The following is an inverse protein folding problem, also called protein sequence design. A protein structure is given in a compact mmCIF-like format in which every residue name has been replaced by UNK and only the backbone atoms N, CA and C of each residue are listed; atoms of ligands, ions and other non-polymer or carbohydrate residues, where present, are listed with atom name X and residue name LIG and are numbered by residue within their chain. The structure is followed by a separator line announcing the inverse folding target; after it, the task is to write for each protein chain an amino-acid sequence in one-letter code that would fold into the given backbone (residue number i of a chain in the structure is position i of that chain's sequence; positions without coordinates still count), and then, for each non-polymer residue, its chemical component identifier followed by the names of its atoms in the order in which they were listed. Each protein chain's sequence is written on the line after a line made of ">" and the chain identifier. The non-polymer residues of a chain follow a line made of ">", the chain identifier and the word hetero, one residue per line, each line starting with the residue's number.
data_IF_436036842377
#
_entry.id   IF_436036842377
#
_cell.length_a   1.000
_cell.length_b   1.000
_cell.length_c   1.000
_cell.angle_alpha   90.00
_cell.angle_beta   90.00
_cell.angle_gamma   90.00
#
_symmetry.space_group_name_H-M   'P 1'
#
loop_
_entity.id
_entity.type
_entity.pdbx_description
1 polymer ?
#
# COMPACT_ATOMS: atom_id res chain seq x y z
N UNK A 1 49.61 34.40 -78.47
CA UNK A 1 49.11 34.10 -78.79
C UNK A 1 48.77 32.60 -78.34
N UNK A 2 48.06 32.68 -76.98
CA UNK A 2 48.09 31.00 -76.36
C UNK A 2 47.49 30.05 -77.11
N UNK A 3 48.65 28.76 -76.67
CA UNK A 3 47.97 27.09 -77.26
C UNK A 3 46.89 26.94 -77.01
N UNK A 4 45.42 27.21 -77.82
CA UNK A 4 44.36 26.69 -77.44
C UNK A 4 44.50 25.09 -78.06
N UNK A 5 44.37 23.85 -76.78
CA UNK A 5 44.43 23.00 -76.68
C UNK A 5 43.71 21.90 -78.01
N UNK A 6 43.99 22.23 -78.46
CA UNK A 6 43.19 20.78 -79.81
C UNK A 6 42.92 19.83 -79.43
N UNK A 7 42.13 19.47 -79.58
CA UNK A 7 41.48 17.67 -79.11
C UNK A 7 40.21 17.41 -80.47
N UNK A 8 40.73 16.00 -80.60
CA UNK A 8 39.96 15.46 -81.64
C UNK A 8 38.21 15.25 -81.76
N UNK A 9 38.04 15.21 -80.21
CA UNK A 9 36.23 15.95 -80.24
C UNK A 9 35.62 16.99 -80.34
N UNK A 10 36.72 18.53 -80.65
CA UNK A 10 35.66 19.68 -80.97
C UNK A 10 35.94 19.37 -82.76
N UNK A 11 36.01 18.97 -82.86
CA UNK A 11 36.58 19.14 -84.66
C UNK A 11 35.14 18.27 -85.79
N UNK A 12 34.99 18.75 -86.82
CA UNK A 12 33.64 18.59 -87.28
C UNK A 12 34.05 17.10 -88.08
N UNK A 13 33.21 16.42 -88.70
CA UNK A 13 33.45 15.07 -89.08
C UNK A 13 34.40 15.12 -90.58
N UNK A 14 33.98 16.17 -91.71
CA UNK A 14 34.73 16.76 -92.51
C UNK A 14 35.93 17.09 -92.05
N UNK A 15 36.46 17.98 -91.68
CA UNK A 15 37.76 18.15 -90.76
C UNK A 15 38.81 17.02 -90.39
N UNK A 16 37.96 15.84 -89.66
CA UNK A 16 38.86 15.07 -89.18
C UNK A 16 39.06 14.19 -90.45
N UNK A 17 38.21 13.95 -91.75
CA UNK A 17 38.10 12.95 -93.18
C UNK A 17 39.83 13.44 -93.77
N UNK A 18 39.95 15.02 -93.26
CA UNK A 18 41.35 15.81 -94.07
C UNK A 18 41.89 16.18 -93.54
N UNK A 19 42.09 15.91 -92.17
CA UNK A 19 43.01 16.41 -90.99
C UNK A 19 44.72 16.80 -91.44
N UNK A 20 45.38 15.58 -92.63
CA UNK A 20 46.52 15.13 -93.15
C UNK A 20 46.99 16.62 -93.76
N UNK A 21 45.71 17.50 -94.70
CA UNK A 21 45.72 18.53 -95.68
C UNK A 21 46.33 19.89 -94.66
N UNK A 22 45.89 19.85 -93.37
CA UNK A 22 45.73 21.28 -92.11
C UNK A 22 46.57 21.57 -91.39
N UNK A 23 47.51 19.80 -90.85
CA UNK A 23 48.12 19.88 -90.08
C UNK A 23 49.43 18.75 -90.39
N UNK A 24 51.30 19.41 -89.92
CA UNK A 24 51.73 18.58 -90.18
C UNK A 24 52.16 17.32 -89.73
N UNK A 25 52.82 16.47 -89.77
CA UNK A 25 53.21 15.02 -89.09
C UNK A 25 53.64 15.19 -87.39
N UNK A 26 54.86 16.31 -87.32
CA UNK A 26 54.57 16.11 -85.40
C UNK A 26 53.29 16.73 -85.01
N UNK A 27 52.69 17.56 -85.76
CA UNK A 27 52.06 18.10 -85.08
C UNK A 27 50.19 17.16 -84.54
N UNK A 28 50.76 15.87 -85.38
CA UNK A 28 49.42 14.76 -85.72
C UNK A 28 49.89 14.02 -84.97
N UNK A 29 51.25 13.72 -84.40
CA UNK A 29 51.30 12.83 -83.57
C UNK A 29 51.43 13.58 -82.20
N UNK A 30 51.41 14.49 -82.00
CA UNK A 30 51.40 15.32 -80.51
C UNK A 30 49.95 14.97 -80.13
N UNK A 31 48.96 15.58 -81.70
CA UNK A 31 47.43 14.91 -81.18
C UNK A 31 46.81 13.83 -80.58
N UNK A 32 47.39 12.54 -81.53
CA UNK A 32 47.27 11.68 -80.55
C UNK A 32 47.76 11.21 -79.38
N UNK A 33 49.27 11.86 -79.25
CA UNK A 33 49.44 11.42 -77.89
C UNK A 33 49.11 12.33 -76.58
N UNK A 34 47.66 13.41 -77.04
CA UNK A 34 47.13 14.18 -75.97
C UNK A 34 45.80 13.38 -76.43
N UNK A 35 45.29 12.52 -77.00
CA UNK A 35 44.06 11.63 -77.06
C UNK A 35 43.13 10.91 -76.68
N UNK A 36 42.35 10.34 -76.20
CA UNK A 36 41.53 9.22 -75.50
C UNK A 36 41.35 8.54 -76.60
N UNK A 37 41.58 7.12 -76.39
CA UNK A 37 41.39 6.18 -77.52
C UNK A 37 39.51 6.14 -77.88
N UNK A 38 38.85 6.66 -77.66
CA UNK A 38 37.53 6.48 -78.20
C UNK A 38 37.73 7.60 -79.16
N UNK A 39 38.83 9.25 -78.89
CA UNK A 39 38.81 9.84 -79.89
C UNK A 39 39.85 9.13 -81.04
N UNK A 40 40.58 8.91 -80.69
CA UNK A 40 41.30 8.18 -82.03
C UNK A 40 41.06 6.67 -82.89
N UNK A 41 39.72 6.15 -82.21
CA UNK A 41 39.00 5.39 -83.11
C UNK A 41 38.04 6.17 -83.69
N UNK A 42 37.70 7.50 -83.57
CA UNK A 42 36.88 8.30 -84.31
C UNK A 42 37.17 8.79 -85.40
N UNK A 43 38.93 9.16 -84.66
CA UNK A 43 39.39 9.84 -86.11
C UNK A 43 40.44 9.34 -86.89
N UNK A 44 40.81 8.07 -86.50
CA UNK A 44 40.79 6.53 -87.75
C UNK A 44 40.25 5.83 -88.37
N UNK A 45 38.52 5.95 -87.71
CA UNK A 45 37.43 5.60 -88.54
C UNK A 45 37.08 6.74 -89.51
N UNK A 46 37.16 7.54 -89.33
CA UNK A 46 36.42 9.13 -90.45
C UNK A 46 38.31 9.19 -91.53
N UNK A 47 39.39 8.64 -91.50
CA UNK A 47 39.76 9.21 -92.38
C UNK A 47 40.01 8.31 -94.05
N UNK A 48 39.79 9.26 -94.69
CA UNK A 48 40.15 8.58 -96.36
C UNK A 48 41.31 7.58 -96.12
N UNK A 49 41.40 7.12 -97.09
CA UNK A 49 42.21 5.87 -97.71
C UNK A 49 43.48 6.78 -97.73
N UNK A 50 43.66 7.43 -98.52
CA UNK A 50 44.89 8.36 -98.95
C UNK A 50 45.56 9.30 -97.76
N UNK A 51 44.48 9.85 -96.52
CA UNK A 51 45.14 10.18 -95.17
C UNK A 51 45.10 8.65 -94.04
N UNK A 52 44.63 7.94 -93.74
CA UNK A 52 45.17 6.34 -93.69
C UNK A 52 46.58 6.32 -94.28
N UNK A 53 46.92 6.42 -95.58
CA UNK A 53 48.50 6.30 -95.88
C UNK A 53 49.41 7.59 -95.58
N UNK A 54 48.98 8.72 -95.13
CA UNK A 54 49.70 10.21 -94.83
C UNK A 54 49.85 9.80 -93.48
N UNK A 55 49.04 9.20 -92.99
CA UNK A 55 49.02 9.20 -91.48
C UNK A 55 50.06 8.94 -90.92
N UNK A 56 49.97 7.66 -91.16
CA UNK A 56 50.02 6.13 -90.64
C UNK A 56 51.93 6.18 -91.22
N UNK A 57 52.46 6.50 -92.64
CA UNK A 57 53.77 6.68 -92.48
C UNK A 57 54.23 7.61 -91.81
N UNK A 58 54.01 8.93 -91.42
CA UNK A 58 54.69 9.93 -90.38
C UNK A 58 54.43 9.22 -89.33
N UNK A 59 54.31 8.08 -88.87
CA UNK A 59 53.96 7.81 -87.27
C UNK A 59 55.56 7.61 -86.70
N UNK A 60 55.92 8.41 -85.08
CA UNK A 60 56.89 8.10 -84.69
C UNK A 60 56.49 6.65 -84.10
N UNK A 61 57.34 6.13 -83.27
CA UNK A 61 56.77 4.66 -82.40
C UNK A 61 55.92 5.04 -81.54
N UNK A 62 55.88 5.65 -80.48
CA UNK A 62 55.28 6.92 -79.40
C UNK A 62 53.77 6.69 -79.63
N UNK A 63 53.55 6.99 -81.09
CA UNK A 63 52.02 7.43 -81.45
C UNK A 63 51.41 5.87 -82.13
N UNK A 64 52.29 5.35 -83.23
CA UNK A 64 51.96 4.05 -83.33
C UNK A 64 51.48 3.11 -82.24
N UNK A 65 52.23 2.84 -81.24
CA UNK A 65 52.33 1.60 -79.79
C UNK A 65 50.82 2.43 -79.45
N UNK A 66 50.49 3.82 -79.31
CA UNK A 66 49.08 3.97 -78.54
C UNK A 66 47.92 4.11 -79.70
N UNK A 67 47.98 4.20 -81.10
CA UNK A 67 47.05 4.02 -82.10
C UNK A 67 46.70 3.02 -81.92
N UNK A 68 47.73 1.49 -81.91
CA UNK A 68 47.46 0.37 -82.12
C UNK A 68 46.50 -0.78 -80.63
N UNK A 69 47.17 0.25 -80.14
CA UNK A 69 46.54 -0.48 -78.67
C UNK A 69 45.53 0.28 -77.94
N UNK A 70 44.67 1.70 -78.90
CA UNK A 70 43.61 1.85 -78.71
C UNK A 70 42.90 1.49 -79.54
N UNK A 71 42.62 1.05 -80.97
CA UNK A 71 42.05 0.55 -81.98
C UNK A 71 41.35 -1.26 -81.66
N UNK A 72 40.06 -0.94 -82.18
CA UNK A 72 39.33 -2.29 -81.96
C UNK A 72 39.67 -2.89 -83.08
N UNK A 73 39.47 -4.32 -82.53
CA UNK A 73 40.53 -5.54 -83.71
C UNK A 73 39.88 -5.49 -84.99
N UNK A 74 38.89 -5.23 -85.38
CA UNK A 74 38.05 -5.36 -86.60
C UNK A 74 38.41 -3.86 -87.61
N UNK A 75 38.74 -2.83 -87.21
CA UNK A 75 39.52 -2.04 -87.08
C UNK A 75 41.38 -1.81 -87.50
N UNK A 76 41.97 -2.49 -86.88
CA UNK A 76 43.06 -2.89 -87.29
C UNK A 76 43.38 -3.76 -88.23
N UNK A 77 42.36 -4.26 -88.80
CA UNK A 77 42.36 -5.64 -90.15
C UNK A 77 42.10 -4.15 -91.28
N UNK A 78 41.08 -3.30 -91.01
CA UNK A 78 40.45 -2.28 -91.89
C UNK A 78 41.63 -1.73 -92.53
N UNK A 79 42.47 -0.93 -91.46
CA UNK A 79 43.58 -0.17 -91.51
C UNK A 79 44.54 -0.31 -92.14
N UNK A 80 44.81 -1.58 -91.88
CA UNK A 80 46.05 -2.33 -92.32
C UNK A 80 46.16 -2.79 -93.56
N UNK A 81 44.88 -3.28 -94.34
CA UNK A 81 44.48 -3.95 -95.84
C UNK A 81 44.83 -2.04 -96.25
N UNK A 82 44.66 -0.93 -95.62
CA UNK A 82 44.51 -0.04 -96.88
C UNK A 82 46.17 1.02 -96.96
N UNK A 83 46.89 0.15 -96.20
CA UNK A 83 48.08 1.10 -95.92
C UNK A 83 48.69 -0.15 -97.25
N UNK A 84 50.19 0.89 -97.53
CA UNK A 84 50.86 0.32 -98.83
C UNK A 84 51.86 -0.35 -98.21
N UNK A 85 52.62 -1.02 -98.95
CA UNK A 85 54.05 -1.90 -98.58
C UNK A 85 55.19 -1.36 -97.84
N UNK A 86 55.19 0.19 -98.23
CA UNK A 86 56.28 1.12 -97.57
C UNK A 86 56.04 1.17 -96.25
N UNK A 87 54.63 1.41 -95.48
CA UNK A 87 53.95 1.76 -94.61
C UNK A 87 54.59 0.76 -93.69
N UNK A 88 53.78 -0.38 -94.20
CA UNK A 88 53.35 -1.85 -93.59
C UNK A 88 55.34 -2.56 -93.30
N UNK A 89 55.83 -2.43 -94.16
CA UNK A 89 57.23 -2.32 -93.71
C UNK A 89 58.29 -1.96 -92.73
N UNK A 90 57.67 -0.44 -91.89
CA UNK A 90 57.92 0.11 -91.52
C UNK A 90 57.71 -0.59 -89.79
N UNK A 91 56.28 -0.71 -89.86
CA UNK A 91 55.19 -1.08 -88.87
C UNK A 91 56.20 -2.17 -87.84
N UNK A 92 56.34 -3.04 -88.31
CA UNK A 92 57.30 -4.13 -87.18
C UNK A 92 58.22 -3.37 -86.31
N UNK A 93 59.12 -2.30 -86.85
CA UNK A 93 60.27 -1.42 -86.49
C UNK A 93 59.37 -0.69 -85.25
N UNK A 94 58.19 -0.28 -85.50
CA UNK A 94 57.76 1.15 -84.72
C UNK A 94 57.27 1.05 -83.55
N UNK A 95 56.14 -0.44 -83.69
CA UNK A 95 55.38 -1.07 -82.56
C UNK A 95 56.58 -2.23 -81.69
N UNK A 96 55.88 -2.09 -80.02
CA UNK A 96 56.04 -3.06 -79.08
C UNK A 96 55.65 -4.25 -79.17
N UNK A 97 56.63 -5.20 -78.71
CA UNK A 97 56.81 -6.91 -79.40
C UNK A 97 55.35 -7.04 -78.72
N UNK A 98 54.91 -6.61 -77.62
CA UNK A 98 53.40 -7.12 -76.99
C UNK A 98 51.95 -6.53 -77.67
N UNK A 99 51.70 -5.01 -78.69
CA UNK A 99 51.43 -4.76 -79.44
C UNK A 99 51.13 -5.07 -80.84
N UNK A 100 52.72 -5.42 -81.65
CA UNK A 100 52.80 -5.91 -82.49
C UNK A 100 52.19 -7.43 -82.76
N UNK A 101 52.08 -8.54 -81.26
CA UNK A 101 51.25 -9.82 -81.30
C UNK A 101 50.07 -9.70 -81.68
N UNK A 102 48.79 -8.68 -80.75
CA UNK A 102 47.98 -8.11 -80.78
C UNK A 102 47.40 -7.89 -82.16
N UNK A 103 47.90 -7.07 -83.14
CA UNK A 103 48.11 -6.94 -84.17
C UNK A 103 47.70 -7.67 -85.14
N UNK A 104 49.13 -8.86 -84.86
CA UNK A 104 49.13 -10.04 -86.01
C UNK A 104 48.12 -11.11 -85.67
N UNK A 105 47.24 -11.10 -84.48
CA UNK A 105 46.22 -11.62 -84.15
C UNK A 105 45.00 -11.32 -84.88
N UNK A 106 44.47 -10.28 -85.09
CA UNK A 106 43.49 -9.36 -85.17
C UNK A 106 43.50 -9.07 -86.96
N UNK A 107 44.43 -9.33 -87.90
CA UNK A 107 44.75 -9.37 -89.41
C UNK A 107 44.21 -10.68 -89.89
N UNK A 108 43.66 -10.46 -91.01
CA UNK A 108 43.43 -11.51 -91.98
C UNK A 108 44.89 -12.26 -92.52
N UNK A 109 45.20 -13.72 -92.69
CA UNK A 109 46.07 -14.30 -93.27
C UNK A 109 47.38 -13.66 -94.43
N UNK A 110 46.23 -12.67 -95.43
CA UNK A 110 47.40 -12.42 -96.30
C UNK A 110 47.56 -10.87 -95.99
N UNK A 111 47.42 -9.99 -94.74
CA UNK A 111 47.94 -8.72 -94.49
C UNK A 111 49.04 -9.41 -93.54
N UNK A 112 48.64 -10.14 -92.39
CA UNK A 112 49.35 -11.11 -91.70
C UNK A 112 50.99 -11.70 -92.21
N UNK A 113 50.71 -12.42 -93.17
CA UNK A 113 51.49 -13.13 -94.68
C UNK A 113 52.74 -12.10 -94.93
N UNK A 114 51.77 -10.08 -95.37
CA UNK A 114 52.97 -9.31 -95.88
C UNK A 114 53.39 -9.15 -94.54
N UNK A 115 53.20 -8.58 -93.33
CA UNK A 115 53.96 -7.71 -92.47
C UNK A 115 55.15 -8.91 -91.69
N UNK A 116 54.69 -10.43 -91.92
CA UNK A 116 55.41 -11.53 -91.45
C UNK A 116 56.96 -11.31 -92.74
N UNK A 117 56.77 -11.16 -93.39
CA UNK A 117 57.60 -11.21 -94.51
C UNK A 117 58.71 -9.78 -94.81
N UNK A 118 58.05 -8.82 -93.65
CA UNK A 118 59.54 -7.94 -93.71
C UNK A 118 59.96 -7.72 -92.59
N UNK A 119 60.07 -8.63 -91.68
CA UNK A 119 60.57 -9.05 -90.32
C UNK A 119 61.95 -9.92 -90.57
N UNK A 120 62.71 -9.87 -89.63
CA UNK A 120 63.81 -11.01 -89.86
C UNK A 120 63.89 -12.05 -89.72
N UNK A 121 64.42 -13.21 -90.18
CA UNK A 121 64.26 -14.89 -89.87
C UNK A 121 63.78 -14.70 -88.82
N UNK A 122 64.29 -14.80 -87.67
CA UNK A 122 64.74 -15.48 -86.34
C UNK A 122 62.93 -14.72 -85.56
N UNK A 123 62.92 -13.76 -85.80
CA UNK A 123 61.88 -13.04 -85.18
C UNK A 123 60.69 -13.41 -85.75
N UNK A 124 60.53 -13.87 -87.39
CA UNK A 124 59.18 -14.68 -87.98
C UNK A 124 58.79 -16.12 -86.88
N UNK A 125 60.08 -16.74 -86.83
CA UNK A 125 59.61 -18.17 -86.10
C UNK A 125 59.01 -17.89 -84.79
N UNK A 126 59.78 -17.28 -84.18
CA UNK A 126 59.25 -16.93 -82.48
C UNK A 126 57.34 -16.85 -82.59
N UNK A 127 57.28 -15.58 -83.55
CA UNK A 127 56.04 -15.47 -83.31
C UNK A 127 54.97 -16.54 -83.58
N UNK A 128 55.79 -17.41 -84.42
CA UNK A 128 54.98 -18.65 -85.22
C UNK A 128 54.49 -19.57 -84.02
N UNK A 129 55.37 -20.10 -83.27
CA UNK A 129 55.34 -21.31 -82.21
C UNK A 129 54.40 -20.48 -81.32
N UNK A 130 54.50 -18.82 -80.73
CA UNK A 130 53.81 -18.79 -79.87
C UNK A 130 52.15 -18.58 -80.47
N UNK A 131 51.66 -18.44 -81.65
CA UNK A 131 50.56 -18.55 -82.03
C UNK A 131 49.99 -20.20 -82.16
N UNK A 132 50.45 -21.61 -82.25
CA UNK A 132 50.44 -22.56 -82.57
C UNK A 132 50.06 -23.24 -80.96
N UNK A 133 50.61 -22.41 -79.89
CA UNK A 133 50.30 -23.12 -78.80
C UNK A 133 48.98 -22.65 -78.14
N UNK A 134 49.03 -21.53 -78.42
CA UNK A 134 47.53 -20.92 -78.03
C UNK A 134 46.30 -21.61 -78.33
N UNK A 135 46.32 -21.68 -80.15
CA UNK A 135 45.76 -23.05 -80.73
C UNK A 135 45.34 -24.19 -80.19
N UNK A 136 46.37 -24.69 -79.67
CA UNK A 136 46.18 -25.89 -78.83
C UNK A 136 45.60 -25.99 -77.75
N UNK A 137 45.62 -24.56 -76.73
CA UNK A 137 45.00 -24.52 -75.89
C UNK A 137 43.28 -24.44 -76.00
N UNK A 138 42.76 -23.55 -77.05
CA UNK A 138 41.52 -23.49 -77.57
C UNK A 138 41.06 -24.96 -77.85
N UNK A 139 41.42 -25.95 -78.68
CA UNK A 139 41.70 -27.34 -78.39
C UNK A 139 40.69 -27.96 -77.63
N UNK A 140 41.86 -28.25 -76.15
CA UNK A 140 42.25 -28.59 -75.31
C UNK A 140 40.40 -28.64 -74.80
N UNK A 141 39.84 -26.91 -74.78
CA UNK A 141 39.29 -26.41 -74.02
C UNK A 141 37.23 -26.90 -74.69
N UNK A 142 37.54 -27.36 -76.36
CA UNK A 142 36.23 -28.13 -77.05
C UNK A 142 36.81 -29.07 -76.81
N UNK A 143 37.57 -30.34 -76.18
CA UNK A 143 37.69 -31.60 -75.68
C UNK A 143 36.76 -31.52 -74.03
N UNK A 144 36.63 -30.67 -73.47
CA UNK A 144 35.71 -30.55 -71.94
C UNK A 144 34.14 -30.51 -72.56
N UNK A 145 34.16 -30.04 -73.73
CA UNK A 145 32.56 -30.26 -74.26
C UNK A 145 31.98 -31.23 -75.07
N UNK A 146 32.96 -32.07 -75.30
CA UNK A 146 32.09 -33.24 -75.69
C UNK A 146 31.89 -34.68 -75.50
N UNK A 147 30.68 -35.31 -76.19
CA UNK A 147 30.09 -36.74 -75.40
C UNK A 147 30.80 -37.67 -75.09
N UNK A 148 32.06 -37.59 -74.93
CA UNK A 148 32.43 -38.92 -73.76
C UNK A 148 32.37 -38.01 -72.11
N UNK A 149 31.94 -37.37 -72.11
CA UNK A 149 31.40 -36.58 -70.90
C UNK A 149 30.21 -37.19 -70.52
N UNK A 150 29.35 -37.73 -71.75
CA UNK A 150 27.89 -38.05 -71.12
C UNK A 150 28.19 -39.39 -70.23
N UNK A 151 29.02 -40.18 -69.72
CA UNK A 151 29.17 -41.60 -69.07
C UNK A 151 30.30 -41.62 -67.79
N UNK A 152 30.64 -39.89 -67.90
CA UNK A 152 31.60 -40.52 -66.45
C UNK A 152 31.00 -39.57 -64.69
N UNK A 153 31.53 -40.14 -64.14
CA UNK A 153 31.22 -40.03 -62.19
C UNK A 153 30.47 -38.97 -61.74
N UNK A 154 31.18 -37.43 -62.45
CA UNK A 154 31.64 -36.08 -62.63
C UNK A 154 29.99 -35.71 -63.35
N UNK A 155 29.15 -36.36 -64.29
CA UNK A 155 27.62 -35.77 -64.52
C UNK A 155 26.78 -36.21 -63.04
N UNK A 156 27.03 -37.25 -62.88
CA UNK A 156 26.00 -38.27 -61.79
C UNK A 156 26.50 -36.96 -60.52
N UNK A 157 27.78 -36.99 -60.03
CA UNK A 157 28.19 -35.47 -59.26
C UNK A 157 27.61 -34.43 -59.22
N UNK A 158 27.08 -34.00 -60.15
CA UNK A 158 26.75 -32.17 -60.91
C UNK A 158 25.05 -32.56 -60.49
N UNK A 159 25.08 -33.46 -60.79
CA UNK A 159 23.22 -33.93 -60.79
C UNK A 159 22.87 -33.37 -58.75
N UNK A 160 23.37 -35.06 -58.21
CA UNK A 160 23.63 -34.85 -56.99
C UNK A 160 24.03 -33.40 -56.01
N UNK A 161 24.89 -32.72 -56.80
CA UNK A 161 24.61 -31.18 -56.20
C UNK A 161 23.83 -30.53 -56.48
N UNK A 162 22.92 -30.48 -57.77
CA UNK A 162 21.90 -29.73 -58.00
C UNK A 162 20.46 -30.46 -56.85
N UNK A 163 20.48 -31.34 -57.17
CA UNK A 163 19.72 -32.47 -56.22
C UNK A 163 19.85 -31.78 -54.52
N UNK A 164 21.27 -31.72 -54.26
CA UNK A 164 21.59 -30.98 -52.92
C UNK A 164 20.99 -29.28 -52.89
N UNK A 165 21.49 -28.51 -53.52
CA UNK A 165 20.90 -27.25 -53.64
C UNK A 165 19.49 -27.25 -53.73
N UNK A 166 18.86 -28.00 -54.39
CA UNK A 166 17.45 -28.14 -54.65
C UNK A 166 16.55 -28.22 -53.24
N UNK A 167 17.61 -29.36 -52.65
CA UNK A 167 16.96 -29.96 -51.21
C UNK A 167 17.06 -28.94 -49.70
N UNK A 168 18.68 -28.08 -49.81
CA UNK A 168 19.05 -26.96 -49.20
C UNK A 168 17.89 -25.97 -49.68
N UNK A 169 17.56 -25.24 -50.74
CA UNK A 169 16.75 -24.75 -51.04
C UNK A 169 15.20 -24.46 -50.21
N UNK A 170 14.69 -25.91 -50.68
CA UNK A 170 13.67 -26.42 -50.14
C UNK A 170 13.64 -26.04 -48.79
N UNK A 171 14.76 -26.72 -48.16
CA UNK A 171 14.90 -26.94 -46.45
C UNK A 171 14.81 -25.20 -45.61
N UNK A 172 15.55 -24.44 -46.25
CA UNK A 172 15.19 -23.10 -46.53
C UNK A 172 14.40 -22.12 -46.02
N UNK A 173 13.46 -22.79 -47.43
CA UNK A 173 12.45 -22.67 -47.53
C UNK A 173 11.06 -22.56 -46.51
N UNK A 174 11.18 -24.11 -46.05
CA UNK A 174 10.68 -24.54 -45.04
C UNK A 174 11.21 -24.00 -43.36
N UNK A 175 12.60 -23.34 -43.13
CA UNK A 175 12.76 -23.01 -41.68
C UNK A 175 12.27 -21.73 -42.25
N UNK A 176 12.57 -20.94 -42.86
CA UNK A 176 11.90 -19.17 -43.18
C UNK A 176 10.20 -19.34 -42.84
N UNK A 177 9.27 -20.68 -43.73
CA UNK A 177 8.04 -21.12 -43.02
C UNK A 177 7.54 -21.15 -41.47
N UNK A 178 8.43 -22.15 -40.92
CA UNK A 178 8.35 -21.95 -39.40
C UNK A 178 8.68 -20.85 -38.86
N UNK A 179 10.05 -20.21 -39.07
CA UNK A 179 10.09 -18.82 -38.56
C UNK A 179 9.13 -17.39 -38.46
N UNK A 180 8.49 -17.56 -39.84
CA UNK A 180 7.59 -16.78 -39.68
C UNK A 180 6.56 -16.44 -39.27
N UNK A 181 6.03 -18.24 -39.11
CA UNK A 181 4.84 -18.74 -37.97
C UNK A 181 5.47 -18.68 -36.84
N UNK A 182 6.19 -18.89 -36.14
CA UNK A 182 6.47 -18.24 -34.81
C UNK A 182 6.91 -16.95 -34.78
N UNK A 183 7.06 -16.17 -35.90
CA UNK A 183 7.11 -14.99 -35.79
C UNK A 183 5.74 -13.83 -35.11
N UNK A 184 4.76 -14.78 -35.91
CA UNK A 184 3.25 -14.16 -35.93
C UNK A 184 2.67 -14.68 -34.41
N UNK A 185 2.86 -16.23 -33.75
CA UNK A 185 2.71 -16.77 -32.79
C UNK A 185 3.45 -15.44 -31.93
N UNK A 186 4.62 -15.11 -31.76
CA UNK A 186 5.15 -14.26 -30.82
C UNK A 186 4.53 -13.04 -30.64
N UNK A 187 4.42 -12.29 -32.25
CA UNK A 187 3.51 -11.34 -31.93
C UNK A 187 1.97 -11.60 -31.70
N UNK A 188 1.13 -12.56 -31.80
CA UNK A 188 0.04 -13.08 -31.05
C UNK A 188 0.09 -12.68 -29.56
N UNK A 189 1.39 -13.37 -29.09
CA UNK A 189 1.06 -13.32 -27.86
C UNK A 189 1.73 -12.08 -27.00
N UNK A 190 2.45 -11.48 -27.76
CA UNK A 190 2.88 -9.98 -27.00
C UNK A 190 1.80 -9.43 -27.09
N UNK A 191 0.93 -9.37 -28.15
CA UNK A 191 -0.42 -8.61 -28.41
C UNK A 191 -1.06 -9.15 -26.97
N UNK A 192 -1.49 -9.87 -26.69
CA UNK A 192 -1.66 -10.98 -25.75
C UNK A 192 -1.50 -10.24 -23.83
N UNK A 193 -0.36 -10.39 -24.50
CA UNK A 193 0.52 -10.03 -23.03
C UNK A 193 0.17 -8.03 -23.09
N UNK A 194 0.40 -7.37 -23.78
CA UNK A 194 -0.02 -5.63 -23.64
C UNK A 194 -1.24 -6.04 -23.61
N UNK A 195 -2.49 -6.56 -23.93
CA UNK A 195 -3.61 -6.38 -23.82
C UNK A 195 -3.93 -7.25 -22.12
N UNK A 196 -3.27 -7.73 -21.77
CA UNK A 196 -3.77 -8.29 -20.25
C UNK A 196 -2.96 -7.22 -19.44
N UNK A 197 -2.09 -6.90 -19.33
CA UNK A 197 -1.01 -5.57 -18.96
C UNK A 197 -1.86 -4.73 -18.56
N UNK A 198 -2.45 -3.95 -19.26
CA UNK A 198 -3.61 -2.69 -19.71
C UNK A 198 -5.08 -3.05 -18.78
N UNK A 199 -5.31 -4.37 -18.70
CA UNK A 199 -6.42 -5.18 -18.28
C UNK A 199 -6.08 -4.91 -16.59
N UNK A 200 -5.05 -5.60 -16.27
CA UNK A 200 -4.24 -5.59 -14.68
C UNK A 200 -3.86 -3.99 -14.10
N UNK A 201 -3.69 -2.95 -15.47
CA UNK A 201 -3.03 -1.72 -14.65
C UNK A 201 -4.64 -1.12 -14.09
N UNK A 202 -5.82 -1.26 -15.11
CA UNK A 202 -7.08 -1.03 -15.15
C UNK A 202 -7.63 -1.70 -13.58
N UNK A 203 -7.44 -2.77 -13.54
CA UNK A 203 -7.97 -3.61 -12.51
C UNK A 203 -7.52 -2.94 -11.27
N UNK A 204 -5.86 -2.91 -11.32
CA UNK A 204 -5.35 -2.36 -9.98
C UNK A 204 -5.55 -1.06 -9.36
N UNK A 205 -5.96 0.00 -10.49
CA UNK A 205 -6.42 0.85 -10.34
C UNK A 205 -7.84 1.27 -9.43
N UNK A 206 -8.80 0.49 -9.86
CA UNK A 206 -10.11 0.39 -9.54
C UNK A 206 -9.71 0.19 -8.19
N UNK A 207 -9.07 -1.60 -7.91
CA UNK A 207 -9.02 -2.15 -7.04
C UNK A 207 -8.49 -1.10 -5.23
N UNK A 208 -7.25 -0.33 -6.06
CA UNK A 208 -7.18 1.20 -5.45
C UNK A 208 -7.84 2.33 -4.98
N UNK A 209 -8.37 2.80 -5.90
CA UNK A 209 -9.96 3.42 -5.83
C UNK A 209 -10.64 3.12 -4.69
N UNK A 210 -11.36 1.90 -4.81
CA UNK A 210 -12.12 1.00 -4.04
C UNK A 210 -11.14 0.94 -2.78
N UNK A 211 -9.97 0.66 -2.55
CA UNK A 211 -9.66 0.51 -0.53
C UNK A 211 -9.52 2.28 -0.22
N UNK A 212 -9.13 3.03 -1.31
CA UNK A 212 -9.33 4.95 -0.37
C UNK A 212 -10.78 4.80 -0.35
N UNK A 213 -11.67 3.98 -0.59
CA UNK A 213 -12.71 4.79 -0.61
C UNK A 213 -13.45 4.00 1.03
N UNK A 214 -12.65 2.89 1.14
CA UNK A 214 -13.42 1.99 2.12
C UNK A 214 -12.40 2.64 3.29
N UNK A 215 -11.51 3.02 3.05
CA UNK A 215 -10.60 3.10 4.42
C UNK A 215 -11.34 5.18 4.92
N UNK A 216 -11.70 6.08 4.11
CA UNK A 216 -13.01 6.99 4.11
C UNK A 216 -13.91 6.61 5.03
N UNK A 217 -14.90 5.39 4.07
CA UNK A 217 -15.76 5.01 4.87
C UNK A 217 -15.47 4.49 6.31
N UNK A 218 -14.24 3.64 6.64
CA UNK A 218 -13.96 3.30 7.72
C UNK A 218 -13.43 4.72 8.97
N UNK A 219 -12.96 5.57 8.33
CA UNK A 219 -12.75 6.99 9.22
C UNK A 219 -13.79 7.38 9.52
N UNK A 220 -14.97 7.62 8.52
CA UNK A 220 -15.79 8.35 8.42
C UNK A 220 -17.20 7.95 10.00
N UNK A 221 -16.71 6.20 10.23
CA UNK A 221 -17.48 5.31 10.93
C UNK A 221 -16.70 5.39 12.23
N UNK A 222 -15.43 5.35 12.18
CA UNK A 222 -14.94 5.59 13.36
C UNK A 222 -14.69 7.32 14.29
N UNK A 223 -15.05 8.13 13.54
CA UNK A 223 -15.51 9.51 14.09
C UNK A 223 -16.66 9.53 14.36
N UNK A 224 -18.02 9.35 13.62
CA UNK A 224 -19.26 8.74 13.79
C UNK A 224 -19.58 8.10 15.46
N UNK A 225 -18.75 6.68 15.43
CA UNK A 225 -18.39 5.61 16.65
C UNK A 225 -17.97 6.94 17.64
N UNK A 226 -16.72 7.64 17.73
CA UNK A 226 -16.93 8.87 18.99
C UNK A 226 -17.26 10.23 18.69
N UNK A 227 -18.10 10.64 18.02
CA UNK A 227 -19.24 11.03 18.24
C UNK A 227 -20.51 10.89 18.99
N UNK A 228 -20.77 9.81 18.71
CA UNK A 228 -22.29 9.18 19.39
C UNK A 228 -21.62 8.28 20.73
N UNK A 229 -20.48 8.10 21.06
CA UNK A 229 -19.52 7.92 22.77
C UNK A 229 -19.70 8.66 22.84
N UNK A 230 -19.37 10.39 22.78
CA UNK A 230 -19.27 11.80 23.56
C UNK A 230 -20.98 11.79 23.49
N UNK A 231 -21.46 11.72 22.49
CA UNK A 231 -23.06 12.02 23.06
C UNK A 231 -23.45 11.16 24.28
N UNK A 232 -23.34 9.72 24.10
CA UNK A 232 -24.15 8.78 25.06
C UNK A 232 -23.70 9.15 26.52
N UNK A 233 -22.04 9.36 26.14
CA UNK A 233 -21.60 10.16 27.94
C UNK A 233 -22.33 11.43 28.10
N UNK A 234 -22.52 12.25 27.43
CA UNK A 234 -23.56 13.43 28.08
C UNK A 234 -24.93 13.52 28.21
N UNK A 235 -25.58 12.52 27.45
CA UNK A 235 -26.48 12.03 28.03
C UNK A 235 -26.79 11.48 29.26
N UNK A 236 -25.98 10.59 29.40
CA UNK A 236 -25.58 9.78 30.87
C UNK A 236 -25.33 11.20 32.08
N UNK A 237 -24.52 11.73 31.62
CA UNK A 237 -23.97 12.76 33.02
C UNK A 237 -25.11 14.10 33.10
N UNK A 238 -25.92 14.05 32.20
CA UNK A 238 -26.80 15.06 32.55
C UNK A 238 -27.97 14.50 33.37
N UNK A 239 -28.26 13.20 32.94
CA UNK A 239 -29.49 12.40 33.63
C UNK A 239 -28.99 12.48 35.13
N UNK A 240 -27.96 12.18 35.43
CA UNK A 240 -26.90 11.90 36.67
C UNK A 240 -27.10 13.44 37.20
N UNK A 241 -26.61 14.30 36.62
CA UNK A 241 -26.48 15.56 37.52
C UNK A 241 -27.66 16.20 37.55
N UNK A 242 -28.77 15.97 36.74
CA UNK A 242 -29.99 16.56 37.16
C UNK A 242 -31.14 15.50 38.29
N UNK A 243 -31.12 14.44 37.69
CA UNK A 243 -32.12 13.78 38.18
C UNK A 243 -31.95 13.07 40.00
N UNK A 244 -30.48 12.56 40.32
CA UNK A 244 -29.91 12.05 40.97
C UNK A 244 -30.16 12.63 42.56
N UNK A 245 -29.55 13.93 42.79
CA UNK A 245 -30.01 15.16 43.55
C UNK A 245 -31.13 15.55 43.75
N UNK A 246 -31.98 15.82 42.80
CA UNK A 246 -33.58 15.88 43.03
C UNK A 246 -34.31 14.31 43.97
N UNK A 247 -34.04 13.00 43.39
CA UNK A 247 -34.56 12.17 44.05
C UNK A 247 -33.47 11.67 45.17
N UNK A 248 -32.39 11.78 45.65
CA UNK A 248 -31.67 12.12 46.73
C UNK A 248 -32.37 12.86 48.24
N UNK A 249 -32.47 14.48 47.57
CA UNK A 249 -33.35 15.05 48.05
C UNK A 249 -34.54 14.97 48.31
N UNK A 250 -35.35 14.39 47.68
CA UNK A 250 -36.82 14.18 48.15
C UNK A 250 -36.80 12.91 49.16
N UNK A 251 -35.76 11.59 49.31
CA UNK A 251 -35.32 11.18 50.52
C UNK A 251 -34.68 11.27 51.97
N UNK A 252 -33.88 12.70 51.65
CA UNK A 252 -33.36 13.05 52.73
C UNK A 252 -34.43 13.81 53.33
N UNK A 253 -35.47 14.38 52.34
CA UNK A 253 -36.97 15.26 53.14
C UNK A 253 -37.51 14.62 53.73
N UNK A 254 -38.12 13.38 53.09
CA UNK A 254 -38.79 12.32 53.92
C UNK A 254 -38.13 12.06 54.81
N UNK A 255 -37.03 11.45 55.26
CA UNK A 255 -36.49 11.42 56.74
C UNK A 255 -36.35 11.86 57.55
N UNK A 256 -36.25 13.80 57.12
CA UNK A 256 -35.97 14.55 58.24
C UNK A 256 -37.39 14.94 58.42
N UNK A 257 -38.69 15.18 57.60
CA UNK A 257 -39.96 15.18 58.48
C UNK A 257 -39.97 13.79 58.97
N UNK A 258 -39.54 12.57 59.03
CA UNK A 258 -39.98 11.45 60.01
C UNK A 258 -39.03 11.27 61.36
N UNK A 259 -38.02 12.03 61.38
CA UNK A 259 -36.81 12.16 62.23
C UNK A 259 -37.66 13.04 63.35
N UNK A 260 -37.88 14.21 62.85
CA UNK A 260 -38.78 15.78 63.35
C UNK A 260 -40.12 14.91 64.13
N UNK A 261 -41.04 14.14 63.62
CA UNK A 261 -41.73 13.23 63.93
C UNK A 261 -41.29 12.92 65.19
N UNK A 262 -40.29 11.72 65.23
CA UNK A 262 -39.97 10.82 66.28
C UNK A 262 -39.23 11.45 67.16
N UNK A 263 -39.03 12.98 67.13
CA UNK A 263 -37.82 13.16 67.97
C UNK A 263 -39.03 14.48 69.11
N UNK A 264 -40.09 14.80 68.06
CA UNK A 264 -41.21 15.72 68.68
C UNK A 264 -41.80 14.77 69.87
N UNK A 265 -42.53 13.09 69.17
CA UNK A 265 -42.89 12.20 70.11
C UNK A 265 -41.99 12.07 71.32
N UNK A 266 -40.63 11.76 71.36
CA UNK A 266 -39.74 11.45 72.26
C UNK A 266 -40.16 13.15 73.25
N UNK A 267 -39.95 14.23 73.03
CA UNK A 267 -39.89 14.80 73.53
C UNK A 267 -41.48 15.19 74.73
N UNK A 268 -42.49 14.68 73.65
CA UNK A 268 -43.78 14.86 74.77
C UNK A 268 -43.72 13.56 75.24
N UNK A 269 -43.57 12.59 75.21
CA UNK A 269 -42.78 11.44 76.69
C UNK A 269 -42.54 11.35 77.95
N UNK A 270 -41.43 12.07 77.09
CA UNK A 270 -40.22 12.07 78.03
C UNK A 270 -40.74 14.16 78.77
N UNK A 271 -41.71 14.71 78.49
CA UNK A 271 -42.34 15.58 79.29
C UNK A 271 -43.00 14.87 80.28
N UNK A 272 -43.62 14.01 79.84
CA UNK A 272 -45.36 13.15 80.53
C UNK A 272 -44.65 12.65 81.77
N UNK A 273 -43.73 12.28 81.11
CA UNK A 273 -42.10 11.49 82.66
C UNK A 273 -42.02 11.86 83.40
N UNK A 274 -41.19 13.42 83.39
CA UNK A 274 -41.02 15.13 84.05
C UNK A 274 -42.52 15.34 84.80
N UNK A 275 -43.43 15.18 84.04
CA UNK A 275 -44.52 15.56 85.12
C UNK A 275 -45.27 14.63 85.66
N UNK A 276 -45.25 13.27 85.48
CA UNK A 276 -45.93 12.17 86.42
C UNK A 276 -44.60 12.00 87.59
N UNK A 277 -42.93 12.22 87.62
CA UNK A 277 -41.93 12.43 88.48
C UNK A 277 -42.18 13.11 89.47
N UNK A 278 -42.96 14.66 88.80
CA UNK A 278 -42.89 15.97 90.02
C UNK A 278 -44.50 15.32 90.24
N UNK A 279 -45.07 14.63 89.90
CA UNK A 279 -46.87 14.09 90.48
C UNK A 279 -46.19 13.42 91.72
N UNK A 280 -45.21 12.85 91.51
CA UNK A 280 -45.14 11.32 92.54
C UNK A 280 -44.11 12.50 93.90
N UNK A 281 -43.52 13.71 93.77
CA UNK A 281 -42.70 13.99 94.64
C UNK A 281 -43.92 14.81 95.59
N UNK A 282 -44.47 15.85 94.15
CA UNK A 282 -45.49 16.98 95.14
C UNK A 282 -46.72 15.91 96.23
N UNK A 283 -46.85 14.76 95.68
CA UNK A 283 -47.88 13.31 96.71
C UNK A 283 -47.24 13.54 97.66
N UNK A 284 -46.37 12.64 97.75
CA UNK A 284 -44.85 12.16 98.74
C UNK A 284 -45.26 13.46 99.82
N UNK A 285 -44.62 14.84 99.42
CA UNK A 285 -44.52 16.00 100.29
C UNK A 285 -45.90 16.24 100.89
N UNK A 286 -46.82 15.93 100.01
CA UNK A 286 -48.48 16.71 100.20
C UNK A 286 -48.49 15.87 101.34
N UNK A 287 -48.91 14.43 101.28
CA UNK A 287 -48.77 13.05 101.64
C UNK A 287 -48.46 12.87 103.11
N UNK A 288 -47.06 13.52 103.50
CA UNK A 288 -46.54 13.79 104.40
C UNK A 288 -46.57 15.35 105.75
N UNK A 289 -47.22 16.20 104.30
CA UNK A 289 -47.20 17.64 105.62
C UNK A 289 -49.08 17.13 105.92
N UNK A 290 -49.98 16.57 105.02
CA UNK A 290 -51.33 16.38 105.57
C UNK A 290 -51.62 15.24 106.91
N UNK A 291 -50.53 14.01 106.47
CA UNK A 291 -50.02 13.05 107.23
C UNK A 291 -49.88 13.75 108.51
N UNK A 292 -49.32 14.86 108.75
CA UNK A 292 -48.28 15.67 109.74
C UNK A 292 -49.55 16.29 110.76
N UNK A 293 -50.16 17.34 109.43
CA UNK A 293 -51.58 17.80 109.99
C UNK A 293 -52.60 17.28 110.78
N UNK A 294 -53.03 16.00 110.48
CA UNK A 294 -54.11 14.94 110.81
C UNK A 294 -53.73 13.97 112.34
N UNK A 295 -52.12 14.03 112.06
CA UNK A 295 -51.56 13.34 113.39
C UNK A 295 -51.61 14.55 114.23
N UNK A 296 -51.18 15.60 114.41
CA UNK A 296 -51.34 16.73 115.17
C UNK A 296 -52.55 17.04 115.33
N UNK A 297 -53.53 16.70 114.45
CA UNK A 297 -55.28 17.22 114.95
C UNK A 297 -55.66 16.15 115.61
N UNK A 298 -55.77 14.82 115.27
CA UNK A 298 -56.05 13.51 115.93
C UNK A 298 -56.09 13.57 117.59
N UNK A 299 -57.09 13.35 118.29
CA UNK A 299 -57.30 12.99 119.82
C UNK A 299 -56.56 11.75 119.87
N UNK A 300 -55.71 11.59 120.73
CA UNK A 300 -54.28 10.64 120.99
C UNK A 300 -55.06 9.36 121.33
N UNK A 301 -56.13 8.84 121.24
CA UNK A 301 -57.49 7.96 121.31
C UNK A 301 -57.27 7.09 119.99
N UNK A 302 -57.63 7.91 118.99
CA UNK A 302 -57.80 7.50 117.98
C UNK A 302 -56.50 6.82 116.91
N UNK A 303 -55.23 6.90 117.59
CA UNK A 303 -54.23 6.35 116.53
C UNK A 303 -53.72 5.43 116.38
N UNK A 304 -54.31 4.78 115.67
CA UNK A 304 -54.40 3.32 115.70
C UNK A 304 -52.95 3.08 114.77
N UNK A 305 -52.00 2.03 115.06
CA UNK A 305 -50.79 1.80 114.64
C UNK A 305 -51.43 0.89 113.19
N UNK A 306 -52.45 0.47 112.91
CA UNK A 306 -53.58 0.32 111.60
C UNK A 306 -53.47 1.01 110.63
N UNK A 307 -53.87 2.52 111.44
CA UNK A 307 -54.21 3.48 110.78
C UNK A 307 -52.85 4.18 110.15
N UNK A 308 -51.70 4.40 110.65
CA UNK A 308 -50.47 4.43 109.95
C UNK A 308 -49.81 4.25 108.97
N UNK A 309 -49.94 2.73 109.65
CA UNK A 309 -49.55 1.77 108.53
C UNK A 309 -50.81 1.80 107.37
N UNK A 310 -51.83 2.09 106.94
CA UNK A 310 -52.38 1.78 105.91
C UNK A 310 -52.07 3.19 104.91
N UNK A 311 -51.93 4.84 105.48
CA UNK A 311 -51.49 5.98 105.01
C UNK A 311 -50.48 5.82 104.25
N UNK A 312 -49.40 4.39 104.88
CA UNK A 312 -48.17 5.16 104.70
C UNK A 312 -48.22 3.62 103.20
N UNK A 313 -49.00 2.95 103.56
CA UNK A 313 -49.41 1.93 102.11
C UNK A 313 -49.91 2.30 100.81
N UNK A 314 -50.86 3.95 101.35
CA UNK A 314 -51.57 4.37 100.38
C UNK A 314 -50.26 5.21 99.24
N UNK A 315 -49.56 5.96 100.55
CA UNK A 315 -48.54 6.85 99.98
C UNK A 315 -47.98 6.00 99.08
N UNK A 316 -47.09 4.91 99.55
CA UNK A 316 -46.25 4.23 98.91
C UNK A 316 -47.03 3.63 97.16
N UNK A 317 -48.07 3.30 97.60
CA UNK A 317 -48.85 2.81 96.18
C UNK A 317 -48.95 4.15 95.28
N UNK A 318 -49.67 5.11 95.76
CA UNK A 318 -49.24 6.58 94.88
C UNK A 318 -47.96 6.83 94.29
N UNK A 319 -47.26 6.76 95.27
CA UNK A 319 -45.92 6.85 94.92
C UNK A 319 -45.15 6.16 93.64
N UNK A 320 -45.26 5.04 94.04
CA UNK A 320 -44.84 3.45 92.85
C UNK A 320 -45.33 3.70 92.13
N UNK A 321 -46.97 4.09 91.63
CA UNK A 321 -47.72 3.84 90.48
C UNK A 321 -47.40 5.24 89.36
N UNK A 322 -46.99 6.53 90.22
CA UNK A 322 -46.48 7.75 89.61
C UNK A 322 -44.79 7.21 88.91
N UNK A 323 -44.24 6.55 89.55
CA UNK A 323 -42.84 6.22 89.18
C UNK A 323 -42.41 5.26 88.21
N UNK A 324 -43.72 4.16 88.24
CA UNK A 324 -43.63 3.33 87.49
C UNK A 324 -44.42 3.71 85.66
N UNK A 325 -44.81 5.20 86.37
CA UNK A 325 -45.48 5.38 85.00
C UNK A 325 -44.49 6.13 84.36
N UNK A 326 -44.22 7.41 85.12
CA UNK A 326 -42.64 7.73 84.61
C UNK A 326 -41.72 7.08 84.11
N UNK A 327 -41.23 5.93 84.33
CA UNK A 327 -40.21 5.52 84.04
C UNK A 327 -40.85 4.57 82.85
N UNK A 328 -42.13 4.24 82.51
CA UNK A 328 -42.54 3.69 81.15
C UNK A 328 -42.72 4.98 79.87
N UNK A 329 -42.78 6.13 80.60
CA UNK A 329 -42.76 7.52 79.60
C UNK A 329 -41.21 7.26 79.35
N UNK A 330 -40.55 7.30 80.23
CA UNK A 330 -39.01 7.55 79.34
C UNK A 330 -38.89 6.55 79.02
N UNK A 331 -38.63 5.09 78.66
CA UNK A 331 -38.47 4.11 78.48
C UNK A 331 -39.09 4.20 77.19
N UNK A 332 -40.14 4.85 76.49
CA UNK A 332 -40.49 4.76 74.92
C UNK A 332 -40.35 6.25 75.05
N UNK A 333 -40.01 7.21 75.70
CA UNK A 333 -39.20 8.37 75.18
C UNK A 333 -37.90 8.25 74.49
N UNK A 334 -36.82 7.47 74.91
CA UNK A 334 -35.81 7.09 74.85
C UNK A 334 -35.59 6.11 73.64
N UNK A 335 -36.93 5.08 73.53
CA UNK A 335 -37.28 4.26 72.39
C UNK A 335 -37.10 5.26 70.58
N UNK A 336 -38.32 6.06 70.93
CA UNK A 336 -38.48 7.36 69.77
C UNK A 336 -37.12 8.03 69.95
N UNK A 337 -36.45 8.41 70.97
CA UNK A 337 -35.49 9.42 70.95
C UNK A 337 -34.07 8.38 69.90
N UNK A 338 -33.84 7.51 70.27
CA UNK A 338 -32.98 6.13 69.36
C UNK A 338 -33.47 6.25 68.17
N UNK A 339 -34.49 6.02 67.56
CA UNK A 339 -35.21 5.63 66.37
C UNK A 339 -34.74 7.33 65.32
N UNK A 340 -35.04 8.30 66.18
CA UNK A 340 -34.79 10.00 65.56
C UNK A 340 -33.05 9.57 65.16
N UNK A 341 -32.31 9.51 66.37
CA UNK A 341 -31.08 9.50 66.02
C UNK A 341 -30.59 8.95 64.76
N UNK A 342 -31.10 7.23 64.72
CA UNK A 342 -30.88 6.26 63.93
C UNK A 342 -30.88 6.81 62.42
N UNK A 343 -32.18 7.91 62.06
CA UNK A 343 -32.94 8.15 60.79
C UNK A 343 -32.19 9.48 60.59
N UNK A 344 -31.20 10.32 61.83
CA UNK A 344 -30.62 11.34 61.41
C UNK A 344 -29.21 11.25 60.85
N UNK A 345 -28.63 10.06 61.47
CA UNK A 345 -27.43 9.16 60.63
C UNK A 345 -27.34 8.63 59.31
N UNK A 346 -29.29 7.84 59.19
CA UNK A 346 -29.15 8.12 57.62
C UNK A 346 -29.43 8.96 57.18
N UNK A 347 -29.43 10.03 57.30
CA UNK A 347 -29.81 11.50 56.58
C UNK A 347 -28.53 11.83 56.25
N UNK A 348 -27.71 12.00 57.08
CA UNK A 348 -26.45 12.30 57.29
C UNK A 348 -25.24 10.94 56.16
N UNK A 349 -25.56 10.08 56.18
CA UNK A 349 -25.15 9.28 55.31
C UNK A 349 -25.67 9.50 53.64
N UNK A 350 -26.81 9.60 53.70
CA UNK A 350 -27.39 10.10 52.25
C UNK A 350 -26.56 11.66 51.63
N UNK A 351 -26.91 12.41 52.58
CA UNK A 351 -25.85 13.62 52.56
C UNK A 351 -24.85 13.48 51.66
N UNK A 352 -24.20 12.82 52.49
CA UNK A 352 -22.39 12.59 52.49
C UNK A 352 -22.09 12.12 50.75
N UNK A 353 -23.10 10.95 50.27
CA UNK A 353 -23.61 10.73 48.94
C UNK A 353 -23.72 11.50 48.03
N UNK A 354 -24.48 12.01 48.12
CA UNK A 354 -25.24 13.73 47.44
C UNK A 354 -23.78 14.15 46.83
N UNK A 355 -23.28 14.61 48.24
CA UNK A 355 -21.76 15.45 47.98
C UNK A 355 -20.78 14.58 47.23
N UNK A 356 -20.39 12.96 47.27
CA UNK A 356 -20.17 12.77 46.59
C UNK A 356 -19.98 12.48 45.15
N UNK A 357 -21.80 12.45 44.58
CA UNK A 357 -21.78 12.50 43.28
C UNK A 357 -21.94 14.23 42.89
N UNK A 358 -21.77 14.82 43.05
CA UNK A 358 -22.20 16.66 42.85
C UNK A 358 -20.78 16.81 42.74
N UNK A 359 -19.48 16.11 43.25
CA UNK A 359 -18.13 15.89 43.30
C UNK A 359 -17.40 15.61 42.22
N UNK A 360 -17.71 13.89 42.31
CA UNK A 360 -17.52 13.22 41.28
C UNK A 360 -18.03 12.31 40.20
N UNK A 361 -19.18 12.91 40.33
CA UNK A 361 -20.50 12.58 39.37
C UNK A 361 -20.08 12.59 37.44
N UNK A 362 -18.88 13.25 37.30
CA UNK A 362 -18.69 13.23 35.76
C UNK A 362 -18.21 11.63 35.54
N UNK A 363 -17.25 11.08 36.60
CA UNK A 363 -16.97 9.91 36.55
C UNK A 363 -17.99 8.31 37.18
N UNK A 364 -18.92 8.75 37.78
CA UNK A 364 -19.57 7.50 38.15
C UNK A 364 -20.56 6.79 37.26
N UNK A 365 -20.12 5.60 37.59
CA UNK A 365 -20.88 4.25 36.79
C UNK A 365 -22.38 4.16 37.56
N UNK A 366 -23.06 3.57 37.04
CA UNK A 366 -24.01 2.79 37.74
C UNK A 366 -23.70 2.16 38.95
N UNK A 367 -22.52 1.06 38.75
CA UNK A 367 -22.20 0.37 39.64
C UNK A 367 -21.48 1.15 40.52
N UNK A 368 -21.10 2.01 40.82
CA UNK A 368 -20.48 3.14 41.65
C UNK A 368 -21.29 3.63 42.35
N UNK A 369 -22.48 3.86 41.91
CA UNK A 369 -23.72 4.79 42.31
C UNK A 369 -24.49 3.80 43.16
N UNK A 370 -24.68 2.37 42.69
CA UNK A 370 -25.33 1.53 44.12
C UNK A 370 -24.46 0.98 45.21
N UNK A 371 -22.89 0.89 44.93
CA UNK A 371 -22.19 0.62 46.32
C UNK A 371 -22.14 1.71 46.90
N UNK A 372 -22.22 3.23 46.30
CA UNK A 372 -22.74 4.36 47.56
C UNK A 372 -23.51 4.76 48.33
N UNK A 373 -25.25 3.93 47.81
CA UNK A 373 -26.26 4.03 48.28
C UNK A 373 -26.55 2.61 49.16
N UNK A 374 -25.99 1.26 48.96
CA UNK A 374 -25.92 -0.07 49.26
C UNK A 374 -25.72 -0.04 50.81
N UNK A 375 -24.48 0.47 51.21
CA UNK A 375 -24.15 0.44 52.43
C UNK A 375 -24.73 1.62 53.67
N UNK A 376 -25.57 2.43 52.97
CA UNK A 376 -26.12 3.40 54.00
C UNK A 376 -27.71 2.94 54.58
N UNK A 377 -28.48 1.92 53.93
CA UNK A 377 -29.10 1.01 54.47
C UNK A 377 -28.48 0.38 55.97
N UNK A 378 -28.04 0.78 57.07
CA UNK A 378 -27.62 0.36 58.26
C UNK A 378 -28.44 -0.42 58.71
N UNK A 379 -28.30 -1.63 58.77
CA UNK A 379 -29.20 -2.57 60.15
C UNK A 379 -30.52 -2.77 60.90
N UNK A 380 -31.47 -2.59 60.00
CA UNK A 380 -32.81 -2.51 60.45
C UNK A 380 -33.34 -2.75 61.66
N UNK A 381 -32.19 -2.97 62.94
CA UNK A 381 -33.00 -3.75 64.32
C UNK A 381 -33.72 -2.47 64.86
N UNK A 382 -34.75 -2.30 65.57
CA UNK A 382 -35.52 -0.95 65.59
C UNK A 382 -35.44 -0.85 67.32
N UNK A 383 -35.65 0.24 68.08
CA UNK A 383 -35.11 0.32 69.17
C UNK A 383 -36.88 -0.19 69.83
N UNK A 384 -37.53 0.17 69.26
CA UNK A 384 -38.85 -0.60 69.78
C UNK A 384 -38.80 -2.42 70.18
N UNK A 385 -38.08 -3.02 69.03
CA UNK A 385 -37.82 -4.40 69.81
C UNK A 385 -37.11 -4.28 71.36
N UNK A 386 -36.79 -4.00 72.02
CA UNK A 386 -36.05 -3.64 72.71
C UNK A 386 -36.60 -3.69 74.17
N UNK A 387 -37.61 -3.04 74.24
CA UNK A 387 -38.52 -2.53 75.07
C UNK A 387 -39.57 -3.76 75.32
N UNK A 388 -38.77 -5.01 75.41
CA UNK A 388 -39.76 -5.89 76.24
C UNK A 388 -40.85 -5.22 77.31
N UNK A 389 -42.16 -5.80 77.12
CA UNK A 389 -42.82 -5.42 78.69
C UNK A 389 -41.89 -6.52 79.90
N UNK A 390 -41.81 -5.36 80.85
CA UNK A 390 -41.00 -6.13 81.85
C UNK A 390 -42.03 -7.02 82.33
N UNK A 391 -40.84 -8.14 82.10
CA UNK A 391 -41.20 -9.58 82.74
C UNK A 391 -40.88 -9.81 84.36
N UNK A 392 -42.14 -8.98 84.80
CA UNK A 392 -41.89 -8.61 86.65
C UNK A 392 -40.84 -9.65 86.87
N UNK A 393 -39.48 -8.97 87.35
CA UNK A 393 -38.28 -10.21 88.03
C UNK A 393 -38.84 -10.19 89.19
N UNK A 394 -38.90 -11.81 89.74
CA UNK A 394 -38.99 -12.52 90.71
C UNK A 394 -38.00 -12.03 91.74
N UNK A 395 -37.09 -11.63 91.34
CA UNK A 395 -36.25 -10.96 92.50
C UNK A 395 -36.76 -9.30 93.44
N UNK A 396 -37.70 -8.31 92.62
CA UNK A 396 -38.06 -7.23 93.36
C UNK A 396 -39.60 -8.34 93.90
N UNK A 397 -40.61 -9.03 94.08
CA UNK A 397 -40.62 -10.25 94.85
C UNK A 397 -40.20 -10.62 95.95
N UNK A 398 -39.48 -11.23 95.78
CA UNK A 398 -38.40 -11.54 96.50
C UNK A 398 -38.03 -10.57 97.88
N UNK A 399 -37.66 -9.47 97.30
CA UNK A 399 -36.52 -8.31 97.88
C UNK A 399 -38.04 -7.91 98.73
N UNK A 400 -39.23 -7.54 98.39
CA UNK A 400 -40.19 -7.63 99.07
C UNK A 400 -40.90 -8.43 100.14
N UNK A 401 -40.69 -9.40 99.73
CA UNK A 401 -40.83 -10.80 100.38
C UNK A 401 -39.95 -10.96 101.93
N UNK A 402 -38.66 -10.61 101.41
CA UNK A 402 -37.66 -10.56 102.61
C UNK A 402 -38.14 -9.61 103.47
N UNK A 403 -38.28 -8.51 102.84
CA UNK A 403 -38.86 -7.14 103.89
C UNK A 403 -39.74 -7.53 104.39
N UNK A 404 -40.82 -7.85 104.23
CA UNK A 404 -42.15 -8.36 105.15
C UNK A 404 -41.77 -9.13 105.88
N UNK A 405 -40.60 -10.37 105.70
CA UNK A 405 -40.34 -11.31 106.77
C UNK A 405 -39.34 -10.63 107.75
N UNK A 406 -38.63 -9.45 107.16
CA UNK A 406 -37.89 -8.71 108.09
C UNK A 406 -38.90 -7.90 109.48
N UNK A 407 -39.46 -7.81 108.85
CA UNK A 407 -40.44 -6.62 109.69
C UNK A 407 -41.62 -7.93 110.27
N UNK A 408 -41.92 -9.06 109.81
CA UNK A 408 -42.66 -9.68 110.76
C UNK A 408 -41.94 -10.18 111.79
N UNK A 409 -40.34 -10.36 111.51
CA UNK A 409 -39.21 -10.70 112.75
C UNK A 409 -39.31 -9.96 113.55
N UNK A 410 -39.33 -8.68 113.48
CA UNK A 410 -38.82 -7.45 114.41
C UNK A 410 -40.14 -7.18 115.39
N UNK A 411 -41.23 -7.90 115.19
CA UNK A 411 -42.33 -7.24 116.54
C UNK A 411 -42.10 -8.00 117.39
N UNK A 412 -42.00 -7.21 119.23
CA UNK A 412 -41.77 -8.10 119.95
C UNK A 412 -43.26 -9.08 120.70
N UNK A 413 -42.72 -10.34 120.62
CA UNK A 413 -43.73 -10.84 121.66
C UNK A 413 -43.62 -10.22 123.16
N UNK A 414 -44.90 -9.80 123.15
CA UNK A 414 -44.90 -9.30 124.66
C UNK A 414 -45.18 -10.72 125.77
N UNK A 415 -44.59 -10.30 126.31
CA UNK A 415 -44.22 -11.84 127.87
C UNK A 415 -43.62 -11.31 129.25
N UNK A 416 -44.96 -10.10 129.70
CA UNK A 416 -44.52 -10.12 131.07
C UNK A 416 -45.67 -11.15 131.54
N UNK A 417 -45.70 -12.23 132.64
CA UNK A 417 -45.41 -12.59 133.78
C UNK A 417 -46.76 -12.53 134.78
N UNK A 418 -46.95 -13.79 135.14
CA UNK A 418 -46.78 -14.59 136.08
C UNK A 418 -47.44 -16.06 136.61
N UNK A 419 -46.69 -16.82 136.88
CA UNK A 419 -47.32 -18.19 137.70
C UNK A 419 -48.13 -17.51 138.90
N UNK A 420 -48.84 -17.82 139.36
CA UNK A 420 -49.42 -18.27 140.46
C UNK A 420 -50.59 -18.87 140.93
N UNK A 421 -50.92 -19.99 140.47
CA UNK A 421 -51.47 -21.02 141.51
C UNK A 421 -51.35 -22.40 141.00
#
# INVERSE_FOLDING_TARGET
>A
MESKNFRISNMARSELAEIWKYYDTDSINQLLMQSNAQEIEVLVGHLSETGIQIVFDGFNAEAANKVFSSLPRRMVNKVLLLCNSNTLSKLPRLLDRQILMRVIKSTSTDVTNRLLKTLPVDERRMLQEITEEESELDSNYKHYLSEKFENSLEKESLMRIKELEERERYLERRQRAREEQFAEQLEHLRSQIATTEKEFHVRQNKLKSIEASYIKKENELKDNIRVLQEEHQKQVQEKIEIKVPEFVNKAVETLKVKEKEFSDKSSDWNKQGMFALGAAIVSAVGGLIYGGFEFNSAAKENIDWFFFSFLLLKGLIVVTLFGAWAKHAYSIGNAYMHESLKRSDRMHAINFGKLYLEVYGNDVSQADMKAIFENWNLDSDSAFTKIKPTNFEPKVVEQVTQMINAVSKASPQDNSVQKAK
#
